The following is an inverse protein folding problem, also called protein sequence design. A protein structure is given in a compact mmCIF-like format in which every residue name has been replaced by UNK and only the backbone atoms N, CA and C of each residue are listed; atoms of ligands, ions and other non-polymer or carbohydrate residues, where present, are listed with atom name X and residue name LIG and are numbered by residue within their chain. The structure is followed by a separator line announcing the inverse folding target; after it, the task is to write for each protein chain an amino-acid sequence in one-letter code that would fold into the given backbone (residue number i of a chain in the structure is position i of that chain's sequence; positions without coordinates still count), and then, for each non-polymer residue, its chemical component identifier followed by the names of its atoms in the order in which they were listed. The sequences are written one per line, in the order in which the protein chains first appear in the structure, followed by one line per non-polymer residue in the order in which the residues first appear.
data_IF_228023247291
#
_entry.id   IF_228023247291
#
_cell.length_a   1.000
_cell.length_b   1.000
_cell.length_c   1.000
_cell.angle_alpha   90.00
_cell.angle_beta   90.00
_cell.angle_gamma   90.00
#
_symmetry.space_group_name_H-M   'P 1'
#
loop_
_entity.id
_entity.type
_entity.pdbx_description
1 polymer ?
#
# COMPACT_ATOMS: atom_id res chain seq x y z
N UNK A 1 -3.66 -28.77 -10.20
CA UNK A 1 -3.04 -27.07 -8.79
C UNK A 1 -3.44 -26.10 -9.17
N UNK A 2 -4.00 -25.87 -8.42
CA UNK A 2 -4.34 -24.00 -8.35
C UNK A 2 -2.77 -23.78 -7.61
N UNK A 3 -2.14 -23.19 -8.33
CA UNK A 3 -0.96 -21.72 -7.76
C UNK A 3 -1.26 -20.80 -6.89
N UNK A 4 -1.65 -21.02 -5.54
CA UNK A 4 -1.63 -19.95 -4.81
C UNK A 4 -1.03 -18.87 -5.12
N UNK A 5 -2.08 -17.43 -5.32
CA UNK A 5 -1.92 -16.00 -5.63
C UNK A 5 -0.35 -15.91 -5.01
N UNK A 6 0.69 -15.57 -4.99
CA UNK A 6 1.77 -15.31 -4.26
C UNK A 6 1.73 -13.47 -4.08
N UNK A 7 2.07 -12.91 -2.72
CA UNK A 7 2.57 -11.63 -2.61
C UNK A 7 3.93 -11.21 -1.90
N UNK A 8 4.58 -10.28 -3.36
CA UNK A 8 5.63 -9.56 -3.35
C UNK A 8 5.61 -8.27 -2.87
N UNK A 9 6.63 -7.67 -1.94
CA UNK A 9 6.67 -6.74 -1.42
C UNK A 9 7.73 -6.09 -1.55
N UNK A 10 7.95 -4.94 -2.51
CA UNK A 10 9.03 -4.09 -3.08
C UNK A 10 9.28 -2.58 -2.63
N UNK A 11 10.21 -2.36 -1.59
CA UNK A 11 10.12 -1.26 -0.97
C UNK A 11 11.71 -0.55 -1.27
N UNK A 12 11.65 0.51 -2.39
CA UNK A 12 12.33 1.08 -2.69
C UNK A 12 12.95 2.39 -2.57
N UNK A 13 11.61 2.86 -1.62
CA UNK A 13 12.30 4.93 -1.59
C UNK A 13 12.48 4.94 -0.56
N UNK A 14 13.33 5.12 0.07
CA UNK A 14 13.92 5.60 1.20
C UNK A 14 14.39 7.06 1.62
N UNK A 15 13.79 8.19 1.21
CA UNK A 15 14.28 9.52 1.29
C UNK A 15 12.78 9.79 2.13
N UNK A 16 13.61 10.77 3.56
CA UNK A 16 12.78 11.02 4.87
C UNK A 16 12.75 10.11 5.59
N UNK A 17 11.41 9.75 6.25
CA UNK A 17 11.33 8.47 7.09
C UNK A 17 11.34 6.89 6.15
N UNK A 18 12.23 6.29 6.95
CA UNK A 18 12.75 4.83 6.68
C UNK A 18 11.45 4.44 6.74
N UNK A 19 11.81 2.92 6.12
CA UNK A 19 10.39 1.98 6.48
C UNK A 19 11.32 1.10 8.03
N UNK A 20 10.02 0.72 8.42
CA UNK A 20 11.01 0.41 9.72
C UNK A 20 9.90 -1.30 9.44
N UNK A 21 10.42 -2.31 10.03
CA UNK A 21 9.93 -3.74 9.23
C UNK A 21 10.10 -4.55 10.56
N UNK A 22 9.05 -5.49 10.93
CA UNK A 22 9.16 -6.67 12.25
C UNK A 22 7.89 -7.16 11.80
N UNK A 23 8.04 -8.65 11.62
CA UNK A 23 7.15 -9.64 11.86
C UNK A 23 5.60 -9.48 10.98
N UNK A 24 6.55 -9.34 9.66
CA UNK A 24 6.04 -8.83 8.20
C UNK A 24 4.99 -7.66 8.37
N UNK A 25 5.64 -7.13 9.52
CA UNK A 25 4.59 -5.46 9.29
C UNK A 25 5.68 -4.38 9.11
N UNK A 26 5.24 -3.52 7.97
CA UNK A 26 6.00 -2.59 7.47
C UNK A 26 4.92 -1.07 7.85
N UNK A 27 6.04 -0.22 8.39
CA UNK A 27 5.58 0.68 8.67
C UNK A 27 6.46 2.14 8.31
N UNK A 28 5.91 3.13 7.98
CA UNK A 28 6.79 4.13 7.63
C UNK A 28 6.00 5.89 8.12
N UNK A 29 6.72 6.64 8.88
CA UNK A 29 6.38 7.67 9.13
C UNK A 29 5.67 7.50 10.54
N UNK A 30 4.45 8.09 11.08
CA UNK A 30 3.67 7.84 12.70
C UNK A 30 2.34 8.75 12.34
N UNK A 31 1.78 8.20 13.53
CA UNK A 31 0.31 8.30 13.38
C UNK A 31 -0.05 8.89 15.00
N UNK A 32 -1.13 9.28 15.01
CA UNK A 32 -1.38 9.61 16.89
C UNK A 32 -2.96 8.69 16.79
N UNK A 33 -2.77 8.24 18.03
CA UNK A 33 -3.80 7.30 18.31
C UNK A 33 -5.32 8.40 18.51
N UNK A 34 -6.57 8.22 19.46
CA UNK A 34 -7.97 8.38 19.71
C UNK A 34 -7.81 9.76 20.94
N UNK A 35 -6.02 9.03 21.61
CA UNK A 35 -5.85 9.70 23.11
C UNK A 35 -5.14 11.10 22.76
N UNK A 36 -4.61 10.92 20.84
CA UNK A 36 -3.24 11.93 21.19
C UNK A 36 -1.92 10.99 21.51
N UNK A 37 -1.67 10.34 21.84
CA UNK A 37 -0.15 9.64 21.54
C UNK A 37 0.06 9.73 20.68
N UNK A 38 1.77 9.53 20.26
CA UNK A 38 2.49 9.00 19.25
C UNK A 38 2.44 8.10 18.84
N UNK A 39 2.37 7.21 17.70
CA UNK A 39 2.96 5.75 17.44
C UNK A 39 3.82 5.92 16.21
N UNK A 40 4.59 5.52 16.79
CA UNK A 40 5.57 5.08 15.73
C UNK A 40 6.44 4.00 15.62
N UNK A 41 7.21 3.16 14.50
CA UNK A 41 7.91 2.15 14.52
C UNK A 41 6.92 1.19 15.24
N UNK A 42 8.13 0.79 16.59
CA UNK A 42 7.89 -0.51 17.09
C UNK A 42 6.52 -0.38 18.29
N UNK A 43 6.33 1.06 18.56
CA UNK A 43 4.77 1.07 18.90
C UNK A 43 3.72 0.40 18.53
N UNK A 44 3.79 1.68 16.93
CA UNK A 44 3.06 1.30 16.16
C UNK A 44 2.72 -0.17 15.54
N UNK A 45 3.70 -0.91 15.41
CA UNK A 45 3.81 -2.53 15.27
C UNK A 45 3.08 -3.19 15.89
N UNK A 46 2.93 -3.15 17.21
CA UNK A 46 2.58 -3.67 18.63
C UNK A 46 0.43 -3.32 18.61
N UNK A 47 0.13 -2.53 17.83
CA UNK A 47 -1.06 -2.04 17.20
C UNK A 47 -1.26 -2.85 16.33
N UNK A 48 -0.48 -3.03 15.48
CA UNK A 48 -0.80 -3.98 14.08
C UNK A 48 -0.81 -5.04 14.14
N UNK A 49 -0.08 -5.70 15.51
CA UNK A 49 0.41 -6.98 15.54
C UNK A 49 -1.31 -8.01 15.55
N UNK A 50 -2.28 -7.62 16.17
CA UNK A 50 -3.07 -8.15 16.80
C UNK A 50 -4.42 -7.87 15.49
N UNK A 51 -3.96 -7.16 14.68
CA UNK A 51 -4.78 -7.18 13.49
C UNK A 51 -4.71 -8.27 12.34
N UNK A 52 -6.21 -9.39 12.21
CA UNK A 52 -5.92 -10.40 11.56
C UNK A 52 -7.25 -10.47 10.49
N UNK A 53 -7.96 -9.46 10.46
CA UNK A 53 -9.55 -9.28 9.57
C UNK A 53 -9.38 -8.14 8.93
N UNK A 54 -10.11 -7.70 7.92
CA UNK A 54 -10.35 -6.32 7.36
C UNK A 54 -11.04 -5.80 8.13
N UNK A 55 -12.04 -5.84 9.14
CA UNK A 55 -12.78 -4.82 9.60
C UNK A 55 -12.16 -4.35 11.00
N UNK A 56 -11.33 -5.24 11.54
CA UNK A 56 -9.92 -4.60 12.52
C UNK A 56 -9.17 -3.71 12.10
N UNK A 57 -8.55 -3.85 10.69
CA UNK A 57 -7.75 -2.75 9.94
C UNK A 57 -8.23 -1.36 9.60
N UNK A 58 -10.05 -1.72 9.10
CA UNK A 58 -10.36 -0.51 8.97
C UNK A 58 -10.88 0.22 10.22
N UNK A 59 -11.13 -0.31 11.15
CA UNK A 59 -11.66 0.06 12.79
C UNK A 59 -10.55 0.91 13.22
N UNK A 60 -9.18 0.32 12.79
CA UNK A 60 -8.08 0.53 13.45
C UNK A 60 -7.65 2.07 12.51
N UNK A 61 -8.17 2.11 11.58
CA UNK A 61 -7.25 3.17 10.14
C UNK A 61 -8.37 4.08 10.88
N UNK A 62 -9.17 4.23 11.33
CA UNK A 62 -10.47 5.17 11.41
C UNK A 62 -10.07 6.25 12.46
N UNK A 63 -9.41 5.32 13.30
CA UNK A 63 -9.11 5.70 14.54
C UNK A 63 -7.65 6.92 14.85
N UNK A 64 -6.87 6.45 13.81
CA UNK A 64 -5.77 7.37 14.11
C UNK A 64 -5.72 8.51 12.76
N UNK A 65 -4.94 9.26 13.04
CA UNK A 65 -4.27 10.08 12.54
C UNK A 65 -3.19 10.64 12.38
N UNK A 66 -2.22 10.64 10.65
CA UNK A 66 -1.30 11.03 11.05
C UNK A 66 -0.82 11.17 9.54
N UNK A 67 1.20 11.09 9.27
CA UNK A 67 1.26 11.06 8.32
C UNK A 67 1.87 9.55 7.93
N UNK A 68 1.13 8.63 7.13
CA UNK A 68 1.95 7.08 7.80
C UNK A 68 1.58 5.79 5.73
N UNK A 69 1.73 5.19 5.50
CA UNK A 69 2.28 4.02 4.88
C UNK A 69 2.46 2.60 5.71
N UNK A 70 1.21 1.97 5.50
CA UNK A 70 1.49 0.93 6.22
C UNK A 70 0.93 -0.61 5.71
N UNK A 71 1.95 -1.31 5.72
CA UNK A 71 2.18 -2.82 5.14
C UNK A 71 2.15 -4.04 6.20
N UNK A 72 0.60 -4.76 6.21
CA UNK A 72 0.31 -5.74 7.10
C UNK A 72 0.13 -7.23 6.58
N UNK A 73 1.09 -8.13 6.41
CA UNK A 73 0.70 -9.23 6.31
C UNK A 73 0.69 -10.22 6.91
N UNK A 74 -0.37 -11.08 7.23
CA UNK A 74 -0.98 -12.01 7.90
C UNK A 74 -1.48 -13.43 7.27
N UNK A 75 -0.33 -14.26 7.33
CA UNK A 75 -0.39 -15.65 6.02
C UNK A 75 -0.62 -15.06 5.16
N UNK A 76 -1.60 -15.71 4.61
CA UNK A 76 -2.25 -15.37 3.08
C UNK A 76 -2.82 -14.22 2.58
N UNK A 77 -2.91 -13.47 3.97
CA UNK A 77 -3.44 -11.83 4.16
C UNK A 77 -2.50 -10.51 3.56
N UNK A 78 -3.12 -9.79 3.03
CA UNK A 78 -2.18 -8.29 2.91
C UNK A 78 -3.26 -7.74 2.90
N UNK A 79 -2.96 -6.65 3.90
CA UNK A 79 -3.50 -5.18 4.55
C UNK A 79 -2.40 -3.86 3.92
N UNK A 80 -2.71 -3.50 3.17
CA UNK A 80 -1.88 -2.09 2.65
C UNK A 80 -2.66 -0.69 2.85
N UNK A 81 -2.68 0.41 3.69
CA UNK A 81 -2.76 1.69 3.86
C UNK A 81 -1.52 2.76 3.49
N UNK A 82 -2.52 3.69 2.98
CA UNK A 82 -2.09 5.40 3.13
C UNK A 82 -3.04 6.31 3.56
N UNK A 83 -1.76 7.55 3.96
CA UNK A 83 -2.66 7.93 5.26
C UNK A 83 -3.61 9.27 4.02
N UNK A 84 -4.46 10.47 4.73
CA UNK A 84 -5.39 10.92 3.88
C UNK A 84 -4.98 11.74 2.80
N UNK A 85 -3.42 12.06 2.74
CA UNK A 85 -3.04 13.04 2.13
C UNK A 85 -1.85 12.18 0.96
N UNK A 86 -1.91 10.76 1.41
CA UNK A 86 -1.01 10.05 0.46
C UNK A 86 0.48 10.04 0.73
N UNK A 87 1.34 11.19 1.84
CA UNK A 87 2.25 11.40 2.36
C UNK A 87 3.56 10.18 0.86
N UNK A 88 2.96 9.28 2.19
CA UNK A 88 4.29 8.11 1.59
C UNK A 88 3.07 7.11 0.38
N UNK A 89 3.20 7.37 -0.91
CA UNK A 89 2.39 6.59 -1.80
C UNK A 89 2.92 5.04 -1.85
N UNK A 90 1.53 4.31 -1.97
CA UNK A 90 1.87 3.13 -2.65
C UNK A 90 1.31 2.41 -3.37
N UNK A 91 2.03 1.90 -4.39
CA UNK A 91 1.14 1.09 -6.05
C UNK A 91 1.27 -0.49 -5.68
N UNK A 92 0.48 -1.04 -6.45
CA UNK A 92 0.39 -2.32 -6.99
C UNK A 92 0.15 -2.68 -8.16
N UNK A 93 0.27 -3.57 -8.54
CA UNK A 93 0.01 -4.27 -9.91
C UNK A 93 -0.36 -5.73 -9.75
N UNK A 94 -1.14 -6.64 -10.42
CA UNK A 94 -1.15 -8.28 -10.71
C UNK A 94 -0.38 -8.52 -11.81
N UNK A 95 0.81 -9.34 -11.91
CA UNK A 95 1.22 -9.99 -12.49
C UNK A 95 1.97 -11.16 -12.73
N UNK A 96 1.92 -12.21 -13.44
CA UNK A 96 2.01 -14.13 -13.33
C UNK A 96 1.35 -14.46 -11.93
N UNK A 97 0.32 -14.42 -11.17
CA UNK A 97 -0.61 -14.57 -10.18
C UNK A 97 0.08 -14.51 -9.14
N UNK A 98 1.31 -12.60 -9.04
CA UNK A 98 1.24 -12.34 -8.22
C UNK A 98 0.84 -10.85 -8.05
N UNK A 99 0.65 -10.69 -6.61
CA UNK A 99 0.46 -9.02 -6.04
C UNK A 99 1.57 -8.73 -5.92
N UNK A 100 1.89 -7.56 -6.63
CA UNK A 100 3.24 -7.03 -5.87
C UNK A 100 2.33 -5.31 -5.57
N UNK A 101 3.10 -5.41 -4.61
CA UNK A 101 2.91 -3.81 -4.27
C UNK A 101 4.34 -3.16 -3.73
N UNK A 102 4.38 -1.73 -4.33
CA UNK A 102 5.57 -0.98 -3.66
C UNK A 102 5.31 0.37 -3.64
N UNK A 103 6.46 1.05 -3.22
CA UNK A 103 6.71 2.41 -3.14
C UNK A 103 7.03 3.32 -4.02
N UNK A 104 7.34 2.39 -5.27
CA UNK A 104 7.83 3.07 -6.17
C UNK A 104 7.79 2.36 -7.63
N UNK A 105 6.73 3.38 -7.98
CA UNK A 105 6.08 2.51 -9.52
C UNK A 105 6.83 2.37 -10.58
N UNK A 106 7.50 3.53 -10.67
CA UNK A 106 9.12 3.70 -11.82
C UNK A 106 9.66 2.68 -11.71
N UNK A 107 9.80 1.60 -10.44
CA UNK A 107 10.63 0.42 -10.43
C UNK A 107 9.89 -0.56 -10.87
N UNK A 108 8.42 -0.35 -11.11
CA UNK A 108 7.27 -1.62 -11.79
C UNK A 108 7.45 -1.84 -13.25
N UNK A 109 7.62 -0.61 -13.28
CA UNK A 109 8.11 0.21 -15.17
C UNK A 109 9.35 -0.86 -15.74
N UNK A 110 9.97 -0.27 -14.93
CA UNK A 110 11.22 -0.31 -15.43
C UNK A 110 11.50 -2.03 -15.37
N UNK A 111 11.34 -2.94 -14.16
CA UNK A 111 11.44 -4.17 -13.98
C UNK A 111 10.28 -5.18 -15.03
N UNK A 112 8.99 -4.71 -15.49
CA UNK A 112 8.52 -5.50 -16.28
C UNK A 112 8.48 -4.96 -18.04
N UNK A 113 9.12 -3.50 -18.02
CA UNK A 113 9.06 -2.78 -19.29
C UNK A 113 7.70 -2.71 -19.40
N UNK A 114 6.82 -2.27 -18.76
CA UNK A 114 5.77 -1.44 -18.72
C UNK A 114 5.17 -0.11 -19.82
N UNK A 115 4.64 -0.09 -20.67
CA UNK A 115 4.10 0.89 -21.73
C UNK A 115 3.41 2.39 -20.41
N UNK A 116 3.41 2.96 -21.23
CA UNK A 116 2.73 4.24 -20.35
C UNK A 116 0.89 4.38 -20.95
N UNK A 117 0.27 4.30 -20.12
CA UNK A 117 -0.92 4.50 -20.17
C UNK A 117 -1.55 5.75 -20.69
N UNK A 118 -1.66 5.69 -22.04
CA UNK A 118 -2.21 6.87 -22.85
C UNK A 118 -3.64 7.45 -22.59
N UNK A 119 -4.40 6.92 -22.09
CA UNK A 119 -5.58 7.63 -21.22
C UNK A 119 -5.09 8.91 -20.26
N UNK A 120 -4.39 7.48 -19.10
CA UNK A 120 -4.20 8.17 -17.91
C UNK A 120 -2.63 9.47 -18.69
N UNK A 121 -2.25 9.52 -19.35
CA UNK A 121 -1.23 10.08 -19.91
C UNK A 121 -1.72 11.68 -20.21
N UNK A 122 -3.10 11.41 -21.05
CA UNK A 122 -3.92 12.84 -21.84
C UNK A 122 -4.70 13.50 -20.45
N UNK A 123 -5.19 12.50 -19.90
CA UNK A 123 -6.05 13.20 -18.58
C UNK A 123 -5.13 13.79 -17.67
N UNK A 124 -3.56 13.66 -17.58
CA UNK A 124 -2.44 14.41 -16.54
C UNK A 124 -2.14 15.67 -17.47
N UNK A 125 -1.68 15.45 -18.98
CA UNK A 125 -1.79 16.34 -19.33
C UNK A 125 -2.34 17.78 -19.30
N UNK A 126 -4.18 17.11 -19.29
CA UNK A 126 -5.02 18.18 -19.12
C UNK A 126 -5.25 18.74 -17.74
N UNK A 127 -5.23 17.93 -16.53
CA UNK A 127 -5.69 18.30 -14.98
C UNK A 127 -4.37 18.37 -13.96
N UNK A 128 -2.94 17.60 -14.96
CA UNK A 128 -2.30 17.91 -13.73
C UNK A 128 -2.20 16.64 -12.84
N UNK A 129 -3.27 15.66 -13.09
CA UNK A 129 -3.23 14.35 -12.02
C UNK A 129 -3.80 13.25 -12.84
N UNK A 130 -3.88 12.18 -12.66
CA UNK A 130 -4.54 10.80 -13.00
C UNK A 130 -5.78 11.09 -12.03
N UNK A 131 -6.87 10.39 -12.02
CA UNK A 131 -8.23 9.82 -11.42
C UNK A 131 -8.21 8.81 -11.11
N UNK A 132 -8.67 8.38 -9.86
CA UNK A 132 -9.49 6.98 -9.49
C UNK A 132 -7.64 6.31 -9.04
N UNK A 133 -8.18 4.93 -9.46
CA UNK A 133 -6.72 3.90 -8.29
C UNK A 133 -6.01 4.29 -9.68
N UNK A 134 -5.71 4.46 -10.82
CA UNK A 134 -4.90 4.30 -12.40
C UNK A 134 -3.73 5.47 -11.81
N UNK A 135 -2.64 5.08 -12.35
CA UNK A 135 -1.43 5.63 -12.86
C UNK A 135 -0.78 5.81 -14.45
N UNK A 136 0.34 6.77 -14.19
CA UNK A 136 0.91 6.54 -15.88
C UNK A 136 1.04 5.59 -16.42
N UNK A 137 1.57 4.57 -15.54
CA UNK A 137 2.12 2.96 -16.05
C UNK A 137 0.95 2.43 -16.47
N UNK A 138 0.80 1.61 -17.47
CA UNK A 138 -0.26 0.42 -17.53
C UNK A 138 0.24 -0.26 -16.36
N UNK A 139 -1.36 -1.17 -16.45
CA UNK A 139 -1.22 -2.22 -15.21
C UNK A 139 -0.47 -2.07 -13.60
N UNK A 140 -0.65 -0.20 -13.40
CA UNK A 140 -0.19 -0.19 -12.52
C UNK A 140 -1.26 0.79 -11.39
N UNK A 141 -1.42 -0.05 -10.10
CA UNK A 141 -2.33 1.01 -9.37
C UNK A 141 -2.15 1.50 -8.25
N UNK A 142 -2.82 2.33 -8.04
CA UNK A 142 -2.46 3.07 -6.85
C UNK A 142 -3.13 2.84 -5.64
N UNK A 143 -3.15 3.08 -4.32
CA UNK A 143 -4.02 3.45 -2.90
C UNK A 143 -4.02 4.47 -3.24
N UNK A 144 -5.32 5.18 -3.34
CA UNK A 144 -6.05 6.72 -3.11
C UNK A 144 -5.82 7.02 -1.56
N UNK A 145 -5.68 8.32 -1.62
CA UNK A 145 -5.27 9.12 -0.71
C UNK A 145 -6.54 8.66 0.84
N UNK A 146 -6.29 8.07 1.79
CA UNK A 146 -7.21 7.79 2.85
C UNK A 146 -7.93 6.58 2.67
N UNK A 147 -7.34 5.87 1.81
CA UNK A 147 -7.91 4.32 1.40
C UNK A 147 -6.92 2.77 2.06
N UNK A 148 -7.68 2.29 1.96
CA UNK A 148 -6.84 0.54 2.05
C UNK A 148 -6.93 -0.33 1.15
N UNK A 149 -5.54 -1.27 0.92
CA UNK A 149 -5.87 -2.43 -0.05
C UNK A 149 -6.42 -3.72 0.89
N UNK A 150 -7.19 -4.44 0.69
CA UNK A 150 -7.35 -5.72 1.27
C UNK A 150 -6.95 -6.63 0.51
N UNK A 151 -6.19 -7.97 0.15
CA UNK A 151 -6.04 -8.73 -0.65
C UNK A 151 -5.96 -10.03 0.46
N UNK A 152 -6.54 -11.26 -0.29
CA UNK A 152 -6.71 -12.91 0.70
C UNK A 152 -6.28 -13.74 -1.13
N UNK A 153 -5.29 -14.10 -1.04
CA UNK A 153 -4.57 -15.01 -1.50
C UNK A 153 -5.45 -16.47 -2.28
N UNK A 154 -6.82 -16.91 -0.68
CA UNK A 154 -7.30 -17.61 -1.11
C UNK A 154 -8.49 -17.34 -2.03
N UNK A 155 -8.93 -16.16 -2.18
CA UNK A 155 -10.33 -15.69 -2.66
C UNK A 155 -10.15 -15.26 -3.78
N UNK A 156 -8.34 -14.74 -3.67
CA UNK A 156 -7.89 -13.77 -4.93
C UNK A 156 -8.71 -12.81 -5.11
N UNK A 157 -9.60 -11.79 -4.13
CA UNK A 157 -10.43 -10.93 -4.05
C UNK A 157 -9.33 -9.84 -3.76
N UNK A 158 -9.46 -7.83 -4.34
CA UNK A 158 -8.93 -7.44 -3.95
C UNK A 158 -10.29 -6.37 -3.62
#
# INVERSE_FOLDING_TARGET
MNELAQIEIELNYNYGFSWFIKNNIFVKGYVFNEKGDLLKEEDLIKHLSTIDTEIQFETFLKKIKGLFSIIVLRGEKLFAAVDRTRTFPLFYMHHNQKLIVTDNSGYLKEKFDLPINDLSKREFLYTGYVTGDQTLINSVYQIKAGEFLFFDKKTKNI
#
